data_IF_587246023589
#
_entry.id   IF_587246023589
#
_cell.length_a   1.000
_cell.length_b   1.000
_cell.length_c   1.000
_cell.angle_alpha   90.00
_cell.angle_beta   90.00
_cell.angle_gamma   90.00
#
_symmetry.space_group_name_H-M   'P 1'
#
loop_
_entity.id
_entity.type
_entity.pdbx_description
1 polymer ?
#
# COMPACT_ATOMS: atom_id res chain seq x y z
N UNK A 1 5.06 -13.69 0.05
CA UNK A 1 4.14 -12.97 1.29
C UNK A 1 3.37 -11.96 0.58
N UNK A 2 2.22 -11.92 1.45
CA UNK A 2 0.71 -10.92 1.46
C UNK A 2 1.41 -9.79 0.28
N UNK A 3 2.38 -9.29 0.38
CA UNK A 3 2.63 -8.39 -0.80
C UNK A 3 2.77 -9.14 -2.37
N UNK A 4 3.15 -10.18 -2.34
CA UNK A 4 3.49 -10.88 -3.60
C UNK A 4 2.09 -11.45 -3.70
N UNK A 5 1.19 -11.93 -3.16
CA UNK A 5 0.35 -12.82 -3.20
C UNK A 5 -0.90 -11.51 -4.15
N UNK A 6 -0.82 -10.18 -3.21
CA UNK A 6 -1.38 -8.68 -3.96
C UNK A 6 -1.06 -8.40 -5.33
N UNK A 7 0.32 -8.14 -5.62
CA UNK A 7 1.04 -8.49 -6.81
C UNK A 7 0.37 -9.05 -7.95
N UNK A 8 0.16 -10.16 -7.42
CA UNK A 8 0.06 -11.76 -8.45
C UNK A 8 -1.64 -11.52 -8.58
N UNK A 9 -2.32 -11.57 -7.59
CA UNK A 9 -4.06 -10.97 -7.89
C UNK A 9 -4.26 -9.78 -9.12
N UNK A 10 -3.12 -8.65 -8.46
CA UNK A 10 -3.63 -7.46 -9.42
C UNK A 10 -3.29 -7.67 -10.80
N UNK A 11 -2.08 -8.77 -11.31
CA UNK A 11 -1.70 -8.76 -12.44
C UNK A 11 -2.36 -9.51 -12.96
N UNK A 12 -3.04 -10.85 -12.52
CA UNK A 12 -4.04 -11.91 -12.92
C UNK A 12 -5.19 -10.88 -13.09
N UNK A 13 -5.60 -10.14 -12.26
CA UNK A 13 -6.50 -9.26 -12.82
C UNK A 13 -6.78 -8.10 -13.88
N UNK A 14 -5.45 -7.71 -14.16
CA UNK A 14 -4.94 -7.24 -15.40
C UNK A 14 -5.24 -8.07 -16.64
N UNK A 15 -4.66 -9.50 -16.15
CA UNK A 15 -4.73 -10.49 -17.41
C UNK A 15 -5.87 -10.29 -18.01
N UNK A 16 -7.01 -10.98 -17.08
CA UNK A 16 -8.66 -10.83 -16.82
C UNK A 16 -9.39 -9.62 -17.93
N UNK A 17 -8.82 -8.55 -18.05
CA UNK A 17 -9.44 -7.05 -18.70
C UNK A 17 -8.83 -7.11 -19.73
N UNK A 18 -8.01 -7.84 -20.18
CA UNK A 18 -7.29 -7.87 -21.58
C UNK A 18 -7.50 -9.08 -22.22
N UNK A 19 -8.51 -10.13 -21.58
CA UNK A 19 -8.58 -11.34 -22.59
C UNK A 19 -9.44 -10.68 -23.76
N UNK A 20 -9.38 -11.38 -24.89
CA UNK A 20 -10.93 -11.17 -25.90
C UNK A 20 -12.10 -11.48 -25.69
N UNK A 21 -12.72 -10.89 -26.40
CA UNK A 21 -14.72 -10.90 -25.88
C UNK A 21 -14.83 -9.35 -24.70
N UNK A 22 -16.42 -9.67 -24.55
CA UNK A 22 -16.77 -8.68 -23.31
C UNK A 22 -16.63 -9.26 -21.96
N UNK A 23 -15.89 -8.40 -21.17
CA UNK A 23 -15.85 -8.18 -20.33
C UNK A 23 -17.04 -7.79 -19.09
N UNK A 24 -17.67 -8.57 -17.83
CA UNK A 24 -18.56 -7.27 -17.36
C UNK A 24 -17.99 -7.54 -15.64
N UNK A 25 -18.25 -6.58 -15.01
CA UNK A 25 -17.96 -6.51 -13.61
C UNK A 25 -17.88 -8.05 -13.20
N UNK A 26 -19.37 -8.27 -13.19
CA UNK A 26 -19.58 -9.94 -12.54
C UNK A 26 -18.25 -10.98 -12.65
N UNK A 27 -17.53 -10.70 -14.21
CA UNK A 27 -16.29 -11.89 -14.17
C UNK A 27 -15.07 -11.41 -13.63
N UNK A 28 -14.96 -10.16 -13.02
CA UNK A 28 -14.19 -9.87 -12.57
C UNK A 28 -14.06 -9.57 -10.93
N UNK A 29 -15.57 -10.05 -10.41
CA UNK A 29 -16.11 -9.11 -9.15
C UNK A 29 -15.66 -10.37 -7.79
N UNK A 30 -14.92 -11.41 -8.27
CA UNK A 30 -14.19 -12.41 -7.23
C UNK A 30 -13.21 -11.95 -6.78
N UNK A 31 -12.22 -11.18 -7.83
CA UNK A 31 -10.57 -11.14 -7.94
C UNK A 31 -10.69 -9.54 -7.26
N UNK A 32 -12.01 -8.75 -7.52
CA UNK A 32 -11.55 -7.53 -7.01
C UNK A 32 -12.19 -7.74 -5.32
N UNK A 33 -12.86 -8.57 -4.84
CA UNK A 33 -12.99 -9.54 -3.69
C UNK A 33 -11.91 -9.43 -2.91
N UNK A 34 -11.11 -10.55 -3.69
CA UNK A 34 -9.85 -11.13 -3.27
C UNK A 34 -8.75 -9.89 -2.94
N UNK A 35 -8.95 -9.00 -3.84
CA UNK A 35 -7.85 -8.10 -3.74
C UNK A 35 -7.79 -7.29 -2.81
N UNK A 36 -8.99 -6.99 -2.27
CA UNK A 36 -9.60 -5.98 -1.21
C UNK A 36 -9.35 -6.81 0.19
N UNK A 37 -9.32 -8.18 -0.10
CA UNK A 37 -8.98 -8.87 1.48
C UNK A 37 -8.00 -8.64 1.93
N UNK A 38 -6.51 -8.75 0.63
CA UNK A 38 -5.49 -8.81 0.64
C UNK A 38 -4.84 -7.77 1.45
N UNK A 39 -5.38 -6.63 0.25
CA UNK A 39 -4.63 -5.17 1.13
C UNK A 39 -5.04 -5.24 2.59
N UNK A 40 -6.19 -5.82 2.85
CA UNK A 40 -6.83 -5.25 4.55
C UNK A 40 -5.88 -6.21 5.35
N UNK A 41 -5.72 -7.12 4.74
CA UNK A 41 -4.70 -8.10 5.94
C UNK A 41 -3.05 -7.71 6.01
N UNK A 42 -2.51 -7.26 4.62
CA UNK A 42 -1.71 -6.14 4.50
C UNK A 42 -1.45 -4.63 5.25
N UNK A 43 -2.69 -4.25 5.36
CA UNK A 43 -2.79 -2.83 5.91
C UNK A 43 -2.73 -3.56 7.94
N UNK A 44 -3.79 -4.14 8.07
CA UNK A 44 -3.49 -4.68 9.66
C UNK A 44 -2.54 -5.33 10.26
N UNK A 45 -1.76 -6.27 9.47
CA UNK A 45 -0.18 -6.87 9.89
C UNK A 45 0.86 -5.76 9.52
N UNK A 46 0.73 -4.33 9.26
CA UNK A 46 1.80 -3.41 9.06
C UNK A 46 1.05 -2.31 10.25
N UNK A 47 0.05 -2.39 10.71
CA UNK A 47 -0.34 -1.70 12.11
C UNK A 47 0.01 -2.60 13.46
N UNK A 48 0.20 -4.05 12.93
CA UNK A 48 0.14 -4.36 14.30
C UNK A 48 1.73 -4.87 14.66
N UNK A 49 2.52 -4.60 13.53
CA UNK A 49 4.18 -4.17 13.77
C UNK A 49 4.54 -3.46 13.99
N UNK A 50 3.78 -1.87 13.49
CA UNK A 50 4.29 -0.67 13.62
C UNK A 50 3.82 -0.61 15.87
N UNK A 51 2.48 -0.60 15.85
CA UNK A 51 1.96 -1.09 17.10
C UNK A 51 3.23 -1.85 18.35
N UNK A 52 3.70 -2.69 17.92
CA UNK A 52 4.55 -4.21 18.50
C UNK A 52 5.58 -2.89 18.83
N UNK A 53 6.63 -2.29 17.67
CA UNK A 53 7.71 -1.35 17.94
C UNK A 53 7.61 -0.66 18.74
N UNK A 54 6.06 0.08 18.72
CA UNK A 54 6.08 1.20 19.35
C UNK A 54 5.79 0.90 20.93
N UNK A 55 5.88 -0.53 21.31
CA UNK A 55 5.37 -0.50 22.57
C UNK A 55 7.19 -0.98 23.31
N UNK A 56 8.17 -1.24 22.72
CA UNK A 56 9.63 -0.97 22.99
C UNK A 56 10.25 0.33 22.76
N UNK A 57 9.38 1.47 22.16
CA UNK A 57 10.32 2.63 22.32
C UNK A 57 9.88 3.31 23.41
N UNK A 58 10.96 4.60 24.22
CA UNK A 58 10.74 5.05 25.06
C UNK A 58 10.11 6.54 24.63
N UNK A 59 9.38 7.01 25.67
CA UNK A 59 8.83 8.66 24.77
C UNK A 59 10.26 9.73 24.07
N UNK A 60 11.27 9.52 24.94
CA UNK A 60 12.26 9.96 23.69
C UNK A 60 12.24 9.63 22.37
N UNK A 61 12.71 7.85 22.08
CA UNK A 61 12.91 7.48 20.81
C UNK A 61 11.40 7.28 19.85
N UNK A 62 10.29 7.75 20.62
CA UNK A 62 8.90 8.04 20.14
C UNK A 62 9.16 9.37 19.15
N UNK A 63 9.66 10.42 19.89
CA UNK A 63 9.80 11.74 19.52
C UNK A 63 10.52 12.32 18.38
N UNK A 64 11.72 11.01 18.34
CA UNK A 64 12.79 10.83 17.44
C UNK A 64 12.05 10.31 16.19
N UNK A 65 11.18 9.56 15.99
CA UNK A 65 10.39 8.46 15.16
C UNK A 65 9.76 9.48 14.70
N UNK A 66 8.79 10.60 15.37
CA UNK A 66 7.81 11.56 15.02
C UNK A 66 8.71 12.69 13.91
N UNK A 67 9.71 12.87 14.57
CA UNK A 67 10.35 13.88 13.66
C UNK A 67 11.09 13.28 12.02
N UNK A 68 11.48 12.29 12.53
CA UNK A 68 12.07 11.85 11.52
C UNK A 68 10.34 11.28 9.95
N UNK A 69 9.98 10.90 10.60
CA UNK A 69 8.29 10.52 9.54
C UNK A 69 7.95 12.00 9.05
N UNK A 70 8.29 12.90 9.63
CA UNK A 70 8.14 14.53 9.12
C UNK A 70 8.83 15.10 8.10
N UNK A 71 9.83 14.91 8.17
CA UNK A 71 11.20 15.17 7.68
C UNK A 71 10.77 14.14 5.91
N UNK A 72 10.38 12.77 6.06
CA UNK A 72 10.86 12.25 5.42
C UNK A 72 9.31 12.46 4.26
N UNK A 73 8.15 13.05 5.52
CA UNK A 73 6.95 13.56 4.35
C UNK A 73 6.99 14.93 3.43
N UNK A 74 7.97 15.48 4.25
CA UNK A 74 8.25 16.66 3.71
C UNK A 74 9.24 16.37 2.78
N UNK A 75 10.44 15.81 1.99
CA UNK A 75 10.86 15.19 1.11
C UNK A 75 10.03 15.12 0.32
N UNK A 76 9.25 13.82 0.48
CA UNK A 76 8.03 13.28 -1.13
C UNK A 76 7.57 14.34 -1.07
N UNK A 77 6.83 15.49 -0.50
CA UNK A 77 5.82 16.82 -0.66
C UNK A 77 6.99 17.74 -2.04
N UNK A 78 8.37 18.06 -1.30
CA UNK A 78 8.97 18.91 -2.43
C UNK A 78 9.38 18.07 -3.90
N UNK A 79 9.85 16.54 -3.51
CA UNK A 79 10.28 15.62 -4.56
C UNK A 79 8.85 15.91 -5.55
N UNK A 80 7.37 15.53 -5.39
CA UNK A 80 6.80 15.69 -6.10
C UNK A 80 6.25 17.15 -6.79
N UNK A 81 6.58 18.24 -6.10
CA UNK A 81 6.27 19.42 -6.66
C UNK A 81 7.84 19.93 -7.98
N UNK A 82 8.78 19.52 -7.27
CA UNK A 82 10.10 19.31 -8.42
C UNK A 82 9.13 18.63 -10.08
N UNK A 83 9.05 17.64 -9.59
CA UNK A 83 8.44 16.45 -11.07
C UNK A 83 7.09 17.02 -11.58
N UNK A 84 6.44 18.02 -10.47
CA UNK A 84 5.55 18.65 -11.39
C UNK A 84 5.58 20.17 -12.17
N UNK A 85 6.82 20.34 -12.11
CA UNK A 85 7.49 22.03 -12.29
C UNK A 85 8.08 21.94 -13.33
N UNK A 86 8.84 20.44 -13.34
CA UNK A 86 9.76 20.03 -14.85
C UNK A 86 9.11 19.45 -15.89
N UNK A 87 7.59 19.47 -15.59
CA UNK A 87 6.87 18.64 -16.51
C UNK A 87 5.80 19.68 -17.63
#
# INVERSE_FOLDING_TARGET
SLMQQLRQSEDDLAGKLLAPGNVNLADVQPQLQHISQLREQVLRDSAQTALDIRALLTPEQLGRAAQANARMRQLQREMRQLWQEGN
#
